data_IF_332152902661
#
_entry.id   IF_332152902661
#
_cell.length_a   1.000
_cell.length_b   1.000
_cell.length_c   1.000
_cell.angle_alpha   90.00
_cell.angle_beta   90.00
_cell.angle_gamma   90.00
#
_symmetry.space_group_name_H-M   'P 1'
#
loop_
_entity.id
_entity.type
_entity.pdbx_description
1 polymer ?
#
# COMPACT_ATOMS: atom_id res chain seq x y z
N UNK A 1 -1.80 12.75 -31.01
CA UNK A 1 -2.81 11.92 -31.12
C UNK A 1 -3.33 10.68 -31.08
N UNK A 2 -2.80 9.88 -32.43
CA UNK A 2 -2.81 8.41 -32.61
C UNK A 2 -2.49 7.79 -31.46
N UNK A 3 -1.07 8.42 -30.20
CA UNK A 3 -1.26 7.30 -29.35
C UNK A 3 -1.97 7.49 -28.10
N UNK A 4 -2.29 8.52 -27.78
CA UNK A 4 -3.53 8.63 -26.90
C UNK A 4 -4.37 7.56 -26.68
N UNK A 5 -4.94 7.55 -27.42
CA UNK A 5 -6.20 6.59 -28.20
C UNK A 5 -5.76 4.95 -28.04
N UNK A 6 -4.58 4.54 -28.17
CA UNK A 6 -5.00 3.11 -28.29
C UNK A 6 -4.11 3.00 -26.81
N UNK A 7 -3.49 4.32 -26.04
CA UNK A 7 -2.83 3.92 -24.68
C UNK A 7 -4.46 3.56 -24.26
N UNK A 8 -5.57 5.02 -23.63
CA UNK A 8 -6.42 4.79 -23.63
C UNK A 8 -7.23 3.10 -23.30
N UNK A 9 -7.65 2.12 -24.65
CA UNK A 9 -7.80 1.02 -25.09
C UNK A 9 -7.48 0.70 -24.25
N UNK A 10 -5.96 0.86 -24.18
CA UNK A 10 -5.03 -0.69 -23.80
C UNK A 10 -5.61 -0.67 -21.90
N UNK A 11 -5.26 0.66 -21.25
CA UNK A 11 -6.10 0.57 -20.01
C UNK A 11 -7.47 0.65 -19.55
N UNK A 12 -8.40 0.39 -20.64
CA UNK A 12 -9.41 0.61 -19.78
C UNK A 12 -9.67 -1.30 -20.44
N UNK A 13 -8.76 -1.73 -21.16
CA UNK A 13 -8.74 -3.75 -21.01
C UNK A 13 -8.30 -4.00 -19.51
N UNK A 14 -7.00 -3.41 -19.65
CA UNK A 14 -6.25 -3.91 -17.81
C UNK A 14 -7.51 -3.53 -16.79
N UNK A 15 -8.33 -2.45 -16.90
CA UNK A 15 -9.12 -2.39 -16.04
C UNK A 15 -10.27 -3.43 -15.90
N UNK A 16 -10.90 -3.71 -17.23
CA UNK A 16 -11.95 -4.61 -17.10
C UNK A 16 -11.65 -5.66 -16.93
N UNK A 17 -10.37 -6.35 -17.12
CA UNK A 17 -9.59 -7.37 -17.07
C UNK A 17 -9.82 -7.90 -15.16
N UNK A 18 -9.14 -6.71 -14.42
CA UNK A 18 -9.18 -6.26 -12.91
C UNK A 18 -10.50 -6.31 -12.29
N UNK A 19 -11.79 -6.08 -13.01
CA UNK A 19 -13.16 -6.31 -12.41
C UNK A 19 -13.65 -7.08 -11.98
N UNK A 20 -13.16 -8.75 -12.10
CA UNK A 20 -13.34 -9.84 -11.37
C UNK A 20 -13.24 -9.62 -9.85
N UNK A 21 -11.93 -9.63 -9.88
CA UNK A 21 -11.11 -9.44 -9.03
C UNK A 21 -11.35 -8.44 -7.90
N UNK A 22 -11.98 -7.44 -8.46
CA UNK A 22 -12.08 -5.94 -7.66
C UNK A 22 -13.78 -6.10 -6.71
N UNK A 23 -14.47 -6.88 -7.34
CA UNK A 23 -15.81 -7.36 -7.55
C UNK A 23 -16.27 -8.65 -6.43
N UNK A 24 -14.84 -9.65 -6.03
CA UNK A 24 -14.72 -11.07 -5.35
C UNK A 24 -14.54 -9.92 -3.72
N UNK A 25 -13.54 -9.05 -3.42
CA UNK A 25 -13.51 -8.54 -2.56
C UNK A 25 -14.16 -7.04 -2.30
N UNK A 26 -15.06 -7.13 -2.92
CA UNK A 26 -15.85 -5.66 -2.50
C UNK A 26 -16.57 -6.49 -1.55
N UNK A 27 -16.70 -5.32 -0.32
CA UNK A 27 -17.20 -5.18 0.82
C UNK A 27 -16.40 -6.28 1.88
N UNK A 28 -15.62 -7.14 2.04
CA UNK A 28 -14.45 -7.83 2.44
C UNK A 28 -13.55 -6.72 2.94
N UNK A 29 -13.01 -7.25 4.10
CA UNK A 29 -12.11 -6.90 4.89
C UNK A 29 -10.63 -7.59 4.57
N UNK A 30 -9.98 -6.67 4.44
CA UNK A 30 -8.54 -7.07 4.61
C UNK A 30 -7.56 -6.97 5.12
N UNK A 31 -6.49 -7.80 5.96
CA UNK A 31 -5.35 -6.78 6.95
C UNK A 31 -3.88 -7.02 5.99
N UNK A 32 -3.43 -5.73 6.05
CA UNK A 32 -1.99 -5.23 5.25
C UNK A 32 -0.90 -5.05 5.94
N UNK A 33 -0.65 -6.07 6.12
CA UNK A 33 0.84 -6.21 7.49
C UNK A 33 1.63 -4.98 6.42
N UNK A 34 2.18 -3.75 6.70
CA UNK A 34 2.92 -2.51 6.49
C UNK A 34 4.23 -2.60 7.58
N UNK A 35 5.34 -2.56 6.76
CA UNK A 35 6.69 -2.30 7.65
C UNK A 35 7.81 -3.12 7.03
N UNK A 36 8.95 -2.86 7.88
CA UNK A 36 10.22 -3.43 7.64
C UNK A 36 11.26 -2.34 6.66
N UNK A 37 11.95 -2.44 5.69
CA UNK A 37 12.34 -1.35 4.71
C UNK A 37 11.37 -0.14 4.12
N UNK A 38 10.16 -0.70 4.00
CA UNK A 38 9.55 0.26 3.55
C UNK A 38 9.12 1.04 4.23
N UNK A 39 9.54 0.94 5.31
CA UNK A 39 8.80 2.19 6.31
C UNK A 39 10.17 3.05 6.25
N UNK A 40 11.16 2.99 5.96
CA UNK A 40 12.16 4.00 5.71
C UNK A 40 12.34 4.52 4.88
N UNK A 41 11.14 4.45 3.68
CA UNK A 41 11.52 5.21 2.36
C UNK A 41 10.01 6.43 2.12
N UNK A 42 10.29 7.14 2.08
CA UNK A 42 9.04 8.01 2.17
C UNK A 42 7.92 7.87 0.33
N UNK A 43 8.71 7.27 -0.56
CA UNK A 43 8.20 7.33 -1.65
C UNK A 43 7.63 5.86 -1.93
N UNK A 44 8.11 4.66 -1.11
CA UNK A 44 7.17 3.44 -0.73
C UNK A 44 6.18 3.55 -0.01
N UNK A 45 6.33 4.37 1.04
CA UNK A 45 4.87 5.02 2.07
C UNK A 45 4.21 5.88 1.16
N UNK A 46 4.75 6.33 0.41
CA UNK A 46 3.22 7.14 -0.43
C UNK A 46 2.66 6.13 -1.63
N UNK A 47 3.53 5.52 -1.88
CA UNK A 47 2.73 4.13 -2.98
C UNK A 47 1.79 3.18 -2.33
N UNK A 48 2.14 2.93 -1.09
CA UNK A 48 1.49 1.94 -0.65
C UNK A 48 0.30 2.28 -0.18
N UNK A 49 0.20 4.31 0.55
CA UNK A 49 -0.74 4.33 0.51
C UNK A 49 -1.82 4.89 -0.44
N UNK A 50 -1.07 4.93 -1.29
CA UNK A 50 -2.35 5.14 -3.13
C UNK A 50 -2.91 4.00 -2.97
N UNK A 51 -1.98 2.99 -3.02
CA UNK A 51 -2.06 1.55 -2.80
C UNK A 51 -3.84 0.99 -2.11
N UNK A 52 -3.51 1.41 -0.62
CA UNK A 52 -4.47 1.28 0.26
C UNK A 52 -5.66 1.96 0.16
N UNK A 53 -5.82 3.04 -0.34
CA UNK A 53 -6.60 4.49 -1.05
C UNK A 53 -7.72 3.36 -2.02
N UNK A 54 -6.70 3.32 -3.00
CA UNK A 54 -7.59 2.52 -4.12
C UNK A 54 -8.05 1.18 -3.97
N UNK A 55 -7.59 0.18 -2.79
CA UNK A 55 -8.68 -0.98 -2.05
C UNK A 55 -9.83 -0.13 -1.81
N UNK A 56 -9.99 0.65 -0.88
CA UNK A 56 -10.92 1.48 -0.21
C UNK A 56 -12.17 1.79 -0.94
N UNK A 57 -11.44 2.47 -2.04
CA UNK A 57 -12.45 3.47 -3.60
C UNK A 57 -13.20 2.45 -4.27
N UNK A 58 -12.49 1.20 -4.42
CA UNK A 58 -13.20 -0.28 -5.11
C UNK A 58 -14.05 -0.75 -4.06
N UNK A 59 -14.49 -0.57 -2.96
CA UNK A 59 -15.09 -1.13 -1.70
C UNK A 59 -14.39 -2.22 -1.09
N UNK A 60 -13.51 -2.24 -1.17
CA UNK A 60 -12.97 -3.18 -0.08
C UNK A 60 -12.24 -2.35 1.31
N UNK A 61 -12.48 -3.06 2.83
CA UNK A 61 -12.17 -2.31 3.88
C UNK A 61 -10.62 -2.65 4.46
N UNK A 62 -9.51 -2.27 3.69
CA UNK A 62 -8.12 -2.27 4.20
C UNK A 62 -8.27 -1.90 5.71
N UNK A 63 -7.57 -2.79 6.54
CA UNK A 63 -6.65 -2.46 7.83
C UNK A 63 -5.57 -2.74 7.68
N UNK A 64 -4.84 -1.58 8.43
CA UNK A 64 -2.80 -1.43 7.80
C UNK A 64 -2.33 -1.97 9.23
N UNK A 65 -2.03 -2.87 9.38
CA UNK A 65 -0.98 -2.97 10.82
C UNK A 65 0.69 -3.08 10.24
N UNK A 66 0.89 -1.71 10.69
CA UNK A 66 2.48 -0.95 11.20
C UNK A 66 3.17 -1.67 12.40
N UNK A 67 4.84 -1.97 11.64
CA UNK A 67 5.70 -1.97 13.20
C UNK A 67 5.81 -0.64 13.55
N UNK A 68 7.14 -0.76 14.12
CA UNK A 68 8.05 0.71 14.16
C UNK A 68 9.69 0.58 14.81
N UNK A 69 9.97 -0.64 14.37
CA UNK A 69 11.47 -0.79 14.18
C UNK A 69 12.36 0.31 13.91
N UNK A 70 12.31 1.00 12.85
CA UNK A 70 12.78 1.98 12.52
C UNK A 70 13.19 3.44 13.82
N UNK A 71 11.72 3.59 14.26
CA UNK A 71 11.52 4.70 15.09
C UNK A 71 11.75 4.09 16.95
N UNK A 72 11.56 2.98 16.94
CA UNK A 72 12.26 2.28 18.34
C UNK A 72 14.00 2.18 18.73
N UNK A 73 14.41 2.11 17.55
CA UNK A 73 15.91 2.51 17.25
C UNK A 73 16.79 3.70 17.70
N UNK A 74 15.94 4.25 16.55
CA UNK A 74 16.00 5.83 17.04
C UNK A 74 15.64 6.50 18.02
N UNK A 75 14.71 5.98 19.48
CA UNK A 75 14.60 6.74 20.36
C UNK A 75 15.50 5.50 21.00
N UNK A 76 16.21 4.65 21.16
CA UNK A 76 16.74 3.69 22.10
C UNK A 76 18.48 4.54 22.02
N UNK A 77 18.86 5.05 20.97
CA UNK A 77 19.99 5.49 20.45
C UNK A 77 19.87 6.98 20.97
N UNK A 78 18.74 7.61 21.13
CA UNK A 78 19.17 8.77 21.83
C UNK A 78 18.98 8.76 22.91
N UNK A 79 18.02 7.89 23.90
CA UNK A 79 18.54 7.23 25.35
C UNK A 79 19.51 6.61 26.01
N UNK A 80 20.66 6.39 24.98
CA UNK A 80 21.74 5.28 24.90
C UNK A 80 21.32 4.21 25.39
N UNK A 81 20.09 3.42 25.36
CA UNK A 81 19.34 1.86 25.93
C UNK A 81 19.92 0.87 25.03
N UNK A 82 21.03 0.05 25.37
CA UNK A 82 20.79 -0.78 24.15
C UNK A 82 20.02 -1.59 24.20
N UNK A 83 19.57 -2.20 23.25
CA UNK A 83 18.31 -3.34 22.68
C UNK A 83 18.89 -4.92 23.13
N UNK A 84 18.44 -5.57 23.80
CA UNK A 84 18.54 -6.53 24.69
C UNK A 84 17.64 -7.73 23.64
N UNK A 85 16.83 -7.23 22.13
CA UNK A 85 16.89 -8.34 20.84
C UNK A 85 17.76 -7.76 19.75
#
# INVERSE_FOLDING_TARGET
MQNTAKESRSQARILSQALPFMRRYAGQTIVVKYGGHAMGDKNLAQLFANDIVLLKQVGIHPIVVHGGGPQIGQTLERMKIKSSS
#
